data_IF_574754293208
#
_entry.id   IF_574754293208
#
_cell.length_a   1.000
_cell.length_b   1.000
_cell.length_c   1.000
_cell.angle_alpha   90.00
_cell.angle_beta   90.00
_cell.angle_gamma   90.00
#
_symmetry.space_group_name_H-M   'P 1'
#
loop_
_entity.id
_entity.type
_entity.pdbx_description
1 polymer ?
#
# COMPACT_ATOMS: atom_id res chain seq x y z
N UNK A 1 3.27 11.88 6.24
CA UNK A 1 2.26 11.03 5.16
C UNK A 1 2.80 9.47 5.18
N UNK A 2 1.86 8.80 5.59
CA UNK A 2 1.89 7.13 5.33
C UNK A 2 0.94 6.87 4.51
N UNK A 3 1.05 5.86 3.79
CA UNK A 3 -0.24 4.66 3.08
C UNK A 3 0.29 3.40 3.74
N UNK A 4 -1.16 2.64 3.73
CA UNK A 4 -0.66 0.74 3.80
C UNK A 4 -1.46 0.28 3.07
N UNK A 5 -1.56 -0.84 2.71
CA UNK A 5 -2.47 -2.24 1.97
C UNK A 5 -3.14 -3.09 3.06
N UNK A 6 -4.37 -3.25 2.58
CA UNK A 6 -4.91 -4.08 3.43
C UNK A 6 -5.63 -5.04 2.05
N UNK A 7 -4.95 -7.22 2.31
CA UNK A 7 -4.84 -7.42 1.37
C UNK A 7 -5.37 -8.69 2.35
N UNK A 8 -6.83 -9.28 1.59
CA UNK A 8 -7.41 -10.56 2.36
C UNK A 8 -7.21 -11.98 1.12
N UNK A 9 -6.96 -12.83 1.68
CA UNK A 9 -6.36 -14.29 0.96
C UNK A 9 -7.50 -14.37 0.16
N UNK A 10 -8.79 -14.21 0.31
CA UNK A 10 -10.05 -14.38 -0.61
C UNK A 10 -9.61 -13.56 -2.11
N UNK A 11 -8.97 -12.21 -1.56
CA UNK A 11 -8.80 -11.64 -2.95
C UNK A 11 -7.50 -12.20 -3.83
N UNK A 12 -6.88 -12.73 -3.30
CA UNK A 12 -5.47 -13.29 -3.84
C UNK A 12 -5.58 -14.27 -4.79
N UNK A 13 -6.88 -15.15 -4.14
CA UNK A 13 -7.31 -16.54 -4.44
C UNK A 13 -8.26 -16.57 -5.57
N UNK A 14 -8.91 -15.09 -5.83
CA UNK A 14 -9.77 -14.43 -6.84
C UNK A 14 -9.23 -14.47 -8.06
N UNK A 15 -9.92 -15.72 -9.00
CA UNK A 15 -9.92 -15.67 -10.34
C UNK A 15 -8.54 -16.52 -10.27
N UNK A 16 -7.97 -17.12 -9.73
CA UNK A 16 -6.98 -18.10 -10.04
C UNK A 16 -5.31 -17.49 -10.40
N UNK A 17 -5.42 -15.91 -9.97
CA UNK A 17 -4.87 -15.07 -10.56
C UNK A 17 -3.50 -14.56 -9.23
N UNK A 18 -3.41 -15.34 -8.54
CA UNK A 18 -2.15 -14.69 -7.27
C UNK A 18 -1.30 -14.42 -7.64
N UNK A 19 -0.40 -14.64 -8.88
CA UNK A 19 0.88 -14.23 -9.11
C UNK A 19 0.71 -12.79 -9.86
N UNK A 20 -0.17 -12.65 -10.41
CA UNK A 20 -0.57 -11.00 -11.00
C UNK A 20 -0.65 -9.82 -9.89
N UNK A 21 -1.33 -10.61 -8.72
CA UNK A 21 -1.84 -9.66 -7.86
C UNK A 21 -0.59 -8.92 -6.62
N UNK A 22 -0.19 -10.28 -6.61
CA UNK A 22 1.64 -10.24 -5.88
C UNK A 22 2.76 -9.16 -6.78
N UNK A 23 2.43 -9.43 -8.01
CA UNK A 23 3.12 -8.07 -8.17
C UNK A 23 2.85 -7.12 -8.79
N UNK A 24 1.37 -6.75 -8.36
CA UNK A 24 0.86 -5.77 -8.59
C UNK A 24 1.23 -4.78 -7.49
N UNK A 25 1.29 -5.42 -6.23
CA UNK A 25 1.72 -5.08 -5.08
C UNK A 25 3.28 -4.97 -4.54
N UNK A 26 3.98 -5.63 -5.34
CA UNK A 26 5.30 -5.45 -5.79
C UNK A 26 6.11 -4.49 -6.23
N UNK A 27 5.38 -3.79 -7.52
CA UNK A 27 5.19 -2.72 -8.09
C UNK A 27 4.86 -1.49 -7.26
N UNK A 28 3.93 -1.15 -6.15
CA UNK A 28 3.57 -0.63 -5.44
C UNK A 28 4.83 -0.38 -4.31
N UNK A 29 5.25 -1.47 -3.93
CA UNK A 29 6.57 -1.18 -2.51
C UNK A 29 7.61 -0.89 -3.43
N UNK A 30 7.59 -1.56 -5.00
CA UNK A 30 9.13 -0.58 -5.75
C UNK A 30 9.10 0.60 -6.36
N UNK A 31 7.57 1.47 -6.83
CA UNK A 31 7.55 2.55 -7.28
C UNK A 31 8.31 3.86 -6.15
N UNK A 32 9.38 4.55 -6.98
CA UNK A 32 9.74 5.85 -5.90
C UNK A 32 10.52 5.25 -4.82
N UNK A 33 11.39 3.68 -4.99
CA UNK A 33 11.59 3.37 -3.67
C UNK A 33 11.31 3.80 -2.35
N UNK A 34 9.23 3.71 -2.61
CA UNK A 34 8.65 3.96 -1.18
C UNK A 34 8.88 5.47 -1.23
N UNK A 35 9.25 6.40 -1.76
CA UNK A 35 9.52 7.51 -1.25
C UNK A 35 7.79 8.65 -1.74
N UNK A 36 7.38 8.12 -2.23
CA UNK A 36 6.06 9.06 -2.78
C UNK A 36 5.09 8.73 -1.67
N UNK A 37 3.68 9.37 -1.33
CA UNK A 37 3.47 9.47 -0.15
C UNK A 37 2.11 9.15 0.06
N UNK A 38 1.74 8.04 -1.02
CA UNK A 38 0.99 7.37 -1.55
C UNK A 38 1.57 5.39 -1.32
N UNK A 39 3.30 5.67 -1.57
CA UNK A 39 3.44 4.07 -1.29
C UNK A 39 2.94 3.17 0.16
N UNK A 40 3.11 2.13 -0.15
CA UNK A 40 3.09 1.64 1.42
C UNK A 40 4.17 1.03 1.98
N UNK A 41 3.77 1.30 3.48
CA UNK A 41 5.17 0.96 3.96
C UNK A 41 4.53 -0.36 4.96
N UNK A 42 3.58 -0.37 5.17
CA UNK A 42 2.89 -1.81 5.86
C UNK A 42 1.97 -2.44 4.66
N UNK A 43 1.46 -3.56 5.06
CA UNK A 43 0.27 -4.83 4.45
C UNK A 43 -0.37 -5.25 5.81
N UNK A 44 -1.36 -5.08 5.65
CA UNK A 44 -2.47 -6.03 6.72
C UNK A 44 -2.85 -7.06 5.70
N UNK A 45 -2.70 -7.99 6.24
CA UNK A 45 -3.09 -9.45 5.55
C UNK A 45 -4.20 -10.46 6.49
N UNK A 46 -5.23 -10.39 5.89
CA UNK A 46 -6.34 -11.19 6.26
C UNK A 46 -6.12 -12.79 5.93
N UNK A 47 -6.18 -13.35 6.33
CA UNK A 47 -5.97 -15.18 6.33
C UNK A 47 -4.94 -15.65 7.24
N UNK A 48 -4.97 -17.21 6.78
CA UNK A 48 -4.49 -17.93 7.86
C UNK A 48 -2.42 -18.47 7.46
N UNK A 49 -2.25 -18.23 5.88
CA UNK A 49 -1.23 -18.07 5.58
C UNK A 49 0.22 -17.25 5.69
N UNK A 50 0.44 -16.19 6.43
CA UNK A 50 1.55 -15.20 6.06
C UNK A 50 2.71 -14.99 5.25
N UNK A 51 3.06 -16.54 6.26
CA UNK A 51 4.28 -16.82 6.00
C UNK A 51 4.40 -17.31 4.42
N UNK A 52 3.37 -17.65 3.78
CA UNK A 52 3.11 -17.94 2.67
C UNK A 52 3.46 -16.63 1.70
N UNK A 53 1.89 -16.04 2.25
CA UNK A 53 2.21 -14.12 1.87
C UNK A 53 3.49 -13.83 1.49
N UNK A 54 4.00 -13.88 2.61
CA UNK A 54 5.24 -13.22 2.18
C UNK A 54 6.62 -13.76 1.35
N UNK A 55 6.59 -15.02 1.69
CA UNK A 55 7.08 -15.80 0.35
C UNK A 55 6.69 -15.60 -0.51
N UNK A 56 5.76 -15.30 -1.43
CA UNK A 56 5.45 -15.30 -2.66
C UNK A 56 5.55 -13.45 -3.25
N UNK A 57 4.98 -12.87 -1.54
CA UNK A 57 5.50 -11.77 -2.34
C UNK A 57 6.76 -11.27 -2.38
N UNK A 58 7.77 -12.38 -1.65
CA UNK A 58 9.29 -11.85 -2.12
C UNK A 58 9.97 -12.25 -3.09
N UNK A 59 9.45 -13.75 -4.08
CA UNK A 59 9.34 -14.33 -5.17
C UNK A 59 8.94 -12.81 -6.45
N UNK A 60 7.79 -12.30 -6.07
CA UNK A 60 6.94 -11.45 -7.10
C UNK A 60 8.23 -9.95 -6.91
N UNK A 61 9.00 -9.61 -5.42
CA UNK A 61 9.69 -8.25 -4.99
C UNK A 61 11.27 -8.83 -6.44
N UNK A 62 11.25 -9.86 -6.05
CA UNK A 62 13.14 -10.52 -7.10
C UNK A 62 12.64 -10.17 -8.73
N UNK A 63 11.44 -10.78 -8.82
CA UNK A 63 10.98 -10.51 -10.25
C UNK A 63 10.60 -9.12 -10.65
N UNK A 64 10.35 -8.22 -9.70
CA UNK A 64 9.87 -6.94 -10.00
C UNK A 64 11.30 -5.84 -9.93
N UNK A 65 12.47 -6.40 -9.38
CA UNK A 65 13.66 -5.79 -9.21
C UNK A 65 14.27 -5.57 -11.11
N UNK A 66 13.64 -6.94 -11.81
CA UNK A 66 14.13 -7.03 -12.91
C UNK A 66 13.72 -5.89 -14.12
N UNK A 67 12.67 -5.22 -13.88
CA UNK A 67 11.56 -4.34 -14.58
C UNK A 67 12.25 -2.88 -13.69
N UNK A 68 11.86 -3.05 -12.64
CA UNK A 68 12.40 -1.84 -11.83
C UNK A 68 13.40 -1.31 -10.82
N UNK A 69 14.50 -1.31 -11.45
CA UNK A 69 16.16 -1.49 -10.80
C UNK A 69 15.97 -0.76 -9.39
N UNK A 70 16.56 -1.15 -8.40
CA UNK A 70 16.61 -0.73 -7.40
C UNK A 70 17.77 0.69 -7.55
N UNK A 71 17.66 1.72 -6.70
CA UNK A 71 18.27 3.22 -7.00
C UNK A 71 19.16 2.87 -5.82
N UNK A 72 20.04 3.10 -5.72
CA UNK A 72 20.85 3.04 -4.32
C UNK A 72 21.14 4.27 -3.84
N UNK A 73 20.81 4.95 -2.66
CA UNK A 73 20.75 5.97 -2.13
C UNK A 73 22.12 5.44 -0.96
N UNK A 74 23.23 6.59 -0.46
CA UNK A 74 24.46 5.97 0.47
C UNK A 74 23.58 6.23 1.95
N UNK A 75 22.74 7.21 1.80
CA UNK A 75 22.25 7.65 3.47
C UNK A 75 21.46 6.25 3.47
N UNK A 76 20.61 5.58 2.92
CA UNK A 76 19.64 4.99 3.43
C UNK A 76 19.82 3.44 4.03
N UNK A 77 21.18 3.16 3.46
CA UNK A 77 21.49 1.36 3.89
C UNK A 77 21.36 1.14 5.15
N UNK A 78 22.36 2.24 5.71
CA UNK A 78 22.31 1.78 7.57
C UNK A 78 20.40 1.60 7.80
N UNK A 79 19.81 2.40 7.32
CA UNK A 79 18.39 2.36 7.95
C UNK A 79 17.81 0.93 7.32
N UNK A 80 18.07 0.33 6.21
CA UNK A 80 17.79 -0.63 6.24
C UNK A 80 18.59 -1.81 6.82
N UNK A 81 20.05 -1.85 6.97
CA UNK A 81 20.29 -2.96 8.33
C UNK A 81 19.65 -2.80 9.47
N UNK A 82 19.67 -1.49 10.07
CA UNK A 82 18.58 -0.97 11.57
C UNK A 82 17.34 -1.90 11.35
N UNK A 83 16.98 -1.87 10.26
CA UNK A 83 15.71 -2.40 9.88
C UNK A 83 15.70 -4.11 10.03
N UNK A 84 16.29 -4.33 9.44
CA UNK A 84 17.05 -5.85 9.15
C UNK A 84 17.02 -6.48 11.01
N UNK A 85 18.10 -5.52 11.28
CA UNK A 85 18.77 -6.22 13.06
C UNK A 85 16.57 -6.14 13.58
N UNK A 86 16.31 -5.24 13.62
CA UNK A 86 14.93 -4.94 14.37
C UNK A 86 13.85 -5.96 13.99
N UNK A 87 14.29 -6.60 12.93
CA UNK A 87 13.31 -7.29 12.16
C UNK A 87 13.25 -9.00 12.65
N UNK A 88 14.80 -9.10 12.58
CA UNK A 88 15.17 -10.11 12.89
C UNK A 88 14.96 -10.52 14.58
N UNK A 89 14.93 -9.41 15.44
CA UNK A 89 14.82 -9.87 17.06
C UNK A 89 13.14 -9.69 17.46
N UNK A 90 12.53 -9.04 16.25
CA UNK A 90 11.23 -8.92 17.18
C UNK A 90 9.96 -10.07 16.37
N UNK A 91 10.52 -10.15 14.92
CA UNK A 91 9.54 -11.26 13.91
C UNK A 91 10.44 -12.01 12.95
N UNK A 92 9.92 -12.40 11.92
CA UNK A 92 10.58 -13.01 10.46
C UNK A 92 10.63 -12.60 9.50
N UNK A 93 12.08 -12.24 8.83
CA UNK A 93 12.18 -11.77 7.56
C UNK A 93 12.35 -12.45 6.64
N UNK A 94 12.36 -11.88 5.25
CA UNK A 94 12.23 -12.27 4.35
C UNK A 94 13.17 -10.97 3.14
N UNK A 95 14.16 -11.65 2.74
CA UNK A 95 15.26 -10.47 1.68
C UNK A 95 16.20 -11.13 0.56
N UNK A 96 16.46 -10.41 -0.27
CA UNK A 96 17.69 -11.36 -1.31
C UNK A 96 19.08 -10.90 -0.82
N UNK A 97 20.22 -11.76 -1.17
CA UNK A 97 21.07 -11.35 -0.54
C UNK A 97 22.06 -9.48 -0.26
N UNK A 98 21.36 -9.19 -1.56
CA UNK A 98 22.12 -7.66 -1.67
C UNK A 98 21.07 -6.78 -0.82
N UNK A 99 19.78 -7.41 -0.10
CA UNK A 99 19.17 -6.08 0.73
C UNK A 99 18.22 -5.47 -0.10
N UNK A 100 18.13 -5.41 -1.48
CA UNK A 100 17.00 -4.54 -2.61
C UNK A 100 15.65 -4.64 -2.20
N UNK A 101 15.31 -5.09 -1.29
CA UNK A 101 14.08 -5.20 -0.34
C UNK A 101 14.30 -6.24 0.63
N UNK A 102 13.18 -6.14 1.52
CA UNK A 102 13.07 -6.29 3.00
C UNK A 102 11.77 -6.71 3.48
N UNK A 103 11.07 -7.85 3.53
CA UNK A 103 10.04 -8.38 4.29
C UNK A 103 10.02 -8.17 5.65
N UNK A 104 9.59 -7.66 6.52
CA UNK A 104 9.27 -7.68 7.55
C UNK A 104 7.76 -8.77 8.16
N UNK A 105 7.89 -9.36 8.65
CA UNK A 105 6.52 -9.90 9.82
C UNK A 105 7.19 -9.89 11.27
N UNK A 106 6.05 -9.06 11.67
CA UNK A 106 5.70 -8.81 13.24
C UNK A 106 4.29 -8.87 13.78
N UNK A 107 4.35 -8.77 14.78
CA UNK A 107 2.96 -8.99 16.10
C UNK A 107 2.64 -7.71 16.24
N UNK A 108 3.68 -6.41 16.10
CA UNK A 108 3.23 -5.19 16.69
C UNK A 108 2.09 -4.79 15.94
N UNK A 109 1.02 -4.45 16.50
CA UNK A 109 -0.03 -3.71 15.85
C UNK A 109 0.17 -2.33 15.49
N UNK A 110 0.62 -1.96 15.13
CA UNK A 110 0.81 -0.50 14.72
C UNK A 110 1.08 0.08 13.14
N UNK A 111 1.20 1.22 13.10
CA UNK A 111 1.87 2.14 11.26
C UNK A 111 3.40 2.06 11.71
N UNK A 112 3.86 1.09 11.36
CA UNK A 112 5.61 1.15 11.28
C UNK A 112 5.96 2.77 10.48
N UNK A 113 6.93 2.90 11.00
CA UNK A 113 7.39 4.57 10.66
C UNK A 113 8.37 3.69 9.18
N UNK A 114 8.08 5.06 7.94
CA UNK A 114 9.01 4.68 7.06
C UNK A 114 10.15 4.37 6.95
N UNK A 115 10.36 3.59 6.48
CA UNK A 115 12.27 3.11 6.50
C UNK A 115 12.93 3.03 4.77
N UNK A 116 11.67 3.01 4.06
CA UNK A 116 11.60 3.16 2.16
C UNK A 116 12.46 2.20 1.88
N UNK A 117 13.03 2.75 1.10
CA UNK A 117 13.91 1.37 -0.02
C UNK A 117 13.03 -0.09 -0.06
N UNK A 118 12.18 -0.15 -0.24
CA UNK A 118 11.62 -1.51 -0.50
C UNK A 118 11.87 -2.02 0.75
N UNK A 119 11.70 -1.66 2.19
CA UNK A 119 11.09 -2.28 3.21
C UNK A 119 10.00 -2.06 3.88
N UNK A 120 9.25 -3.33 3.46
CA UNK A 120 7.89 -3.59 4.14
C UNK A 120 7.40 -4.54 5.19
N UNK A 121 6.60 -4.09 6.20
CA UNK A 121 6.04 -4.53 7.50
C UNK A 121 4.75 -5.62 6.90
N UNK A 122 4.36 -6.46 6.88
CA UNK A 122 3.32 -7.45 7.31
C UNK A 122 2.97 -7.88 8.33
N UNK A 123 1.72 -7.53 8.88
CA UNK A 123 1.35 -7.72 9.82
C UNK A 123 -0.28 -8.57 9.72
N UNK A 124 -0.53 -9.31 10.33
CA UNK A 124 -1.61 -10.85 10.18
C UNK A 124 -2.57 -10.02 11.22
N UNK A 125 -3.69 -9.34 10.47
CA UNK A 125 -4.96 -8.96 10.65
C UNK A 125 -6.78 -9.52 10.30
N UNK A 126 -7.02 -10.71 10.93
CA UNK A 126 -8.13 -11.07 10.65
C UNK A 126 -9.57 -10.59 10.95
N UNK A 127 -9.29 -9.62 11.57
CA UNK A 127 -10.45 -8.36 11.87
C UNK A 127 -9.91 -7.06 11.49
N UNK A 128 -10.85 -6.76 10.42
CA UNK A 128 -10.10 -5.67 9.55
C UNK A 128 -10.53 -4.39 10.25
N UNK A 129 -11.42 -5.03 11.23
CA UNK A 129 -11.67 -3.11 11.64
C UNK A 129 -10.55 -3.06 12.95
N UNK A 130 -9.91 -3.63 13.47
CA UNK A 130 -9.12 -3.94 14.55
C UNK A 130 -7.69 -2.58 14.07
N UNK A 131 -7.95 -2.32 12.45
CA UNK A 131 -7.33 -1.26 11.93
C UNK A 131 -7.46 0.38 11.98
N UNK A 132 -8.89 0.49 13.03
CA UNK A 132 -9.64 1.59 12.38
C UNK A 132 -8.51 2.69 13.41
N UNK A 133 -8.27 2.07 14.79
CA UNK A 133 -7.65 3.28 15.56
C UNK A 133 -6.55 3.59 14.83
N UNK A 134 -6.12 2.54 14.09
CA UNK A 134 -4.61 3.27 13.83
C UNK A 134 -4.61 4.36 12.98
N UNK A 135 -6.03 4.98 12.40
CA UNK A 135 -6.24 5.97 11.15
C UNK A 135 -6.36 6.84 11.80
N UNK A 136 -5.00 8.00 11.33
CA UNK A 136 -4.81 9.39 11.82
C UNK A 136 -5.08 10.60 10.33
N UNK A 137 -4.59 11.12 10.94
CA UNK A 137 -5.21 12.77 10.08
C UNK A 137 -3.56 12.61 8.82
N UNK A 138 -2.64 11.87 9.22
CA UNK A 138 -1.43 11.73 8.10
C UNK A 138 -1.50 10.45 7.29
N UNK A 139 -2.74 9.49 7.61
CA UNK A 139 -3.37 8.69 6.48
C UNK A 139 -3.41 8.69 5.14
N UNK A 140 -2.91 8.63 3.90
CA UNK A 140 -2.94 9.23 3.01
C UNK A 140 -4.02 8.52 1.83
N UNK A 141 -3.49 6.84 1.67
CA UNK A 141 -3.66 6.35 1.14
C UNK A 141 -3.73 4.69 1.68
N UNK A 142 -4.83 4.04 1.72
CA UNK A 142 -5.26 2.78 1.29
C UNK A 142 -5.43 1.70 0.85
N UNK A 143 -4.45 1.17 0.17
CA UNK A 143 -5.10 0.10 -1.08
C UNK A 143 -5.89 -1.31 -0.35
N UNK A 144 -6.93 -1.39 -1.39
CA UNK A 144 -7.53 -2.74 -0.74
C UNK A 144 -7.79 -4.16 -1.67
N UNK A 145 -7.05 -4.94 -1.63
CA UNK A 145 -6.70 -5.89 -1.93
C UNK A 145 -8.44 -6.70 -1.40
N UNK A 146 -9.44 -6.26 -1.37
CA UNK A 146 -10.45 -7.06 -0.96
C UNK A 146 -11.31 -7.32 -2.23
N UNK A 147 -12.89 -8.11 -1.78
CA UNK A 147 -13.41 -8.53 -2.88
C UNK A 147 -15.03 -8.17 -2.06
N UNK A 148 -15.83 -8.16 -3.23
CA UNK A 148 -17.37 -8.14 -2.80
C UNK A 148 -17.87 -7.23 -1.65
N UNK A 149 -18.84 -7.45 -1.18
CA UNK A 149 -19.48 -6.43 -0.07
C UNK A 149 -18.52 -6.24 1.17
N UNK A 150 -17.86 -7.46 1.26
CA UNK A 150 -16.66 -6.76 2.70
C UNK A 150 -15.46 -5.45 2.14
N UNK A 151 -14.92 -5.49 0.50
CA UNK A 151 -14.57 -4.07 -0.12
C UNK A 151 -15.09 -3.24 0.15
N UNK A 152 -16.73 -3.28 -0.30
CA UNK A 152 -17.43 -1.78 0.01
C UNK A 152 -17.61 -1.55 1.26
N UNK A 153 -17.78 -2.65 2.35
CA UNK A 153 -18.33 -1.85 3.53
C UNK A 153 -16.54 -1.26 4.17
N UNK A 154 -15.89 -1.85 3.80
CA UNK A 154 -14.59 -1.32 4.57
C UNK A 154 -14.29 -0.13 4.05
N UNK A 155 -14.24 0.13 2.70
CA UNK A 155 -13.90 1.20 2.10
C UNK A 155 -14.95 2.40 2.05
N UNK A 156 -16.46 2.58 2.48
CA UNK A 156 -17.29 3.03 3.34
C UNK A 156 -16.75 3.61 4.65
N UNK A 157 -16.58 2.28 5.27
CA UNK A 157 -16.03 2.97 6.53
C UNK A 157 -15.01 3.56 7.02
N UNK A 158 -13.60 3.18 5.95
CA UNK A 158 -12.36 3.97 5.54
C UNK A 158 -12.81 5.54 5.52
N UNK A 159 -13.30 5.87 4.49
CA UNK A 159 -14.20 6.87 3.95
C UNK A 159 -14.58 8.00 5.09
N UNK A 160 -15.16 6.94 5.66
CA UNK A 160 -16.04 8.11 7.50
C UNK A 160 -14.31 8.22 8.21
N UNK A 161 -13.84 7.79 8.45
CA UNK A 161 -12.42 7.80 8.78
C UNK A 161 -11.70 8.93 8.47
N UNK A 162 -12.08 9.36 7.22
CA UNK A 162 -11.49 10.82 6.32
C UNK A 162 -10.13 10.29 5.62
N UNK A 163 -10.49 8.82 4.85
CA UNK A 163 -9.60 8.22 4.04
C UNK A 163 -9.41 8.37 2.69
N UNK A 164 -8.94 9.29 1.94
CA UNK A 164 -9.59 10.05 0.83
C UNK A 164 -8.93 9.23 -0.60
N UNK A 165 -8.36 8.11 -0.42
CA UNK A 165 -7.50 7.41 -1.29
C UNK A 165 -8.15 5.73 -1.19
N UNK A 166 -8.71 5.02 -2.18
CA UNK A 166 -8.72 3.49 -1.69
C UNK A 166 -8.81 2.75 -3.22
N UNK A 167 -7.45 3.19 -3.76
CA UNK A 167 -7.09 2.62 -4.83
C UNK A 167 -6.71 0.61 -4.78
N UNK A 168 -7.34 0.11 -5.46
CA UNK A 168 -6.41 -1.32 -6.30
C UNK A 168 -5.28 -1.49 -5.98
N UNK A 169 -4.65 -2.58 -5.32
CA UNK A 169 -3.38 -3.15 -5.48
C UNK A 169 -2.49 -3.34 -6.66
N UNK A 170 -1.30 -2.36 -6.73
CA UNK A 170 -0.67 -1.73 -7.91
C UNK A 170 -1.19 -0.72 -8.36
N UNK A 171 -2.39 0.12 -7.79
CA UNK A 171 -2.47 1.35 -8.56
C UNK A 171 -2.34 2.96 -7.03
N UNK A 172 -1.54 2.22 -5.63
CA UNK A 172 -1.24 3.59 -4.89
C UNK A 172 -0.58 4.32 -5.50
N UNK A 173 0.64 4.53 -6.18
CA UNK A 173 0.72 5.53 -7.49
C UNK A 173 0.88 5.82 -8.22
N UNK A 174 -0.69 5.83 -8.81
CA UNK A 174 -1.14 6.04 -10.36
C UNK A 174 -1.50 7.60 -9.94
N UNK A 175 -1.65 8.58 -10.76
CA UNK A 175 -2.29 10.08 -10.43
C UNK A 175 -3.71 9.41 -10.83
N UNK A 176 -4.78 9.75 -10.21
CA UNK A 176 -6.29 9.72 -10.37
C UNK A 176 -7.15 11.40 -9.87
N UNK A 177 -8.02 10.76 -10.74
CA UNK A 177 -8.93 12.40 -10.29
C UNK A 177 -10.27 11.40 -9.81
N UNK A 178 -10.96 12.24 -8.45
CA UNK A 178 -9.91 13.44 -7.94
C UNK A 178 -8.50 13.08 -7.49
N UNK A 179 -7.46 13.83 -6.93
CA UNK A 179 -6.20 13.60 -6.41
C UNK A 179 -6.66 14.14 -4.99
N UNK A 180 -6.19 13.11 -4.37
CA UNK A 180 -5.94 13.89 -2.59
C UNK A 180 -7.52 14.23 -2.34
N UNK A 181 -8.63 13.64 -2.69
CA UNK A 181 -9.53 14.46 -2.41
C UNK A 181 -10.00 15.87 -3.28
N UNK A 182 -9.03 16.24 -4.08
CA UNK A 182 -9.81 17.46 -4.65
C UNK A 182 -9.86 16.86 -6.40
N UNK A 183 -11.15 17.69 -6.93
CA UNK A 183 -11.06 17.60 -8.14
C UNK A 183 -10.04 19.15 -9.35
N UNK A 184 -9.05 18.69 -9.07
CA UNK A 184 -8.07 19.05 -9.66
C UNK A 184 -8.34 20.50 -10.60
N UNK A 185 -9.56 20.20 -11.50
CA UNK A 185 -9.80 20.62 -12.81
C UNK A 185 -10.92 21.84 -12.26
N UNK A 186 -11.84 21.54 -11.39
CA UNK A 186 -12.63 22.48 -10.52
C UNK A 186 -11.82 23.69 -9.85
N UNK A 187 -10.46 23.60 -9.11
CA UNK A 187 -9.88 24.29 -8.39
C UNK A 187 -9.11 25.37 -9.98
N UNK A 188 -8.95 24.80 -10.64
CA UNK A 188 -8.35 25.97 -11.88
C UNK A 188 -9.44 26.43 -12.73
N UNK A 189 -10.55 26.30 -12.49
CA UNK A 189 -11.86 26.90 -13.42
C UNK A 189 -13.20 27.69 -12.46
N UNK A 190 -13.30 28.93 -13.03
CA UNK A 190 -14.22 29.67 -12.44
C UNK A 190 -15.87 28.85 -13.45
N UNK A 191 -16.66 28.84 -12.92
CA UNK A 191 -18.08 28.48 -13.46
C UNK A 191 -18.68 29.85 -13.55
N UNK A 192 -19.55 30.49 -14.54
CA UNK A 192 -19.96 31.09 -14.76
C UNK A 192 -21.64 30.43 -14.87
N UNK A 193 -22.52 31.06 -14.82
CA UNK A 193 -24.00 31.25 -14.58
C UNK A 193 -24.99 31.94 -16.13
N UNK A 194 -24.82 31.48 -17.46
CA UNK A 194 -25.48 32.25 -18.20
C UNK A 194 -27.14 32.07 -18.25
N UNK A 195 -27.69 33.33 -17.93
CA UNK A 195 -29.18 32.92 -17.86
C UNK A 195 -30.13 33.54 -18.89
N UNK A 196 -30.89 33.19 -19.30
CA UNK A 196 -32.07 33.62 -20.43
C UNK A 196 -32.43 33.04 -22.20
N UNK A 197 -33.40 33.44 -22.18
CA UNK A 197 -33.75 32.60 -23.66
C UNK A 197 -32.32 32.89 -24.51
N UNK A 198 -32.11 31.38 -24.55
CA UNK A 198 -30.89 31.32 -25.52
C UNK A 198 -30.59 31.06 -26.89
N UNK A 199 -32.49 31.18 -27.66
CA UNK A 199 -32.42 31.77 -29.05
C UNK A 199 -33.74 32.10 -29.05
N UNK A 200 -34.29 33.50 -29.98
CA UNK A 200 -35.34 33.15 -30.37
C UNK A 200 -35.17 32.73 -32.35
#
# INVERSE_FOLDING_TARGET
KTSFSIVSQDYLEFNNNYKRYFLKMARDISSFEQKACSSPHTIFYKGTQIDDFCSKLSEALDITLNIIPKINVENEYSNILDAIEMGEFTGKIWKNENNDWVIIKNDNFILELPVFSRVIFVKQSNDLKSIYPLIHDEVQTISLGLIGKEKINIANDLSNLGVIRLPDPGLMTNFDNPWDGKLVISELVKFSTLGGPFLK
#
